data_IF_363394705172
#
_entry.id   IF_363394705172
#
_cell.length_a   1.000
_cell.length_b   1.000
_cell.length_c   1.000
_cell.angle_alpha   90.00
_cell.angle_beta   90.00
_cell.angle_gamma   90.00
#
_symmetry.space_group_name_H-M   'P 1'
#
loop_
_entity.id
_entity.type
_entity.pdbx_description
1 polymer ?
#
# COMPACT_ATOMS: atom_id res chain seq x y z
N UNK A 1 3.52 5.44 10.09
CA UNK A 1 3.54 5.85 9.00
C UNK A 1 2.38 5.86 8.02
N UNK A 2 1.38 6.98 7.46
CA UNK A 2 0.52 6.46 6.79
C UNK A 2 0.60 7.37 5.39
N UNK A 3 0.12 6.66 4.47
CA UNK A 3 0.52 7.10 3.25
C UNK A 3 -0.98 7.53 2.53
N UNK A 4 -1.65 8.79 1.86
CA UNK A 4 -2.18 8.76 0.99
C UNK A 4 -2.28 8.73 -0.65
N UNK A 5 -2.77 7.96 -1.19
CA UNK A 5 -2.94 8.06 -2.52
C UNK A 5 -4.42 8.76 -3.15
N UNK A 6 -3.77 9.53 -3.81
CA UNK A 6 -4.93 10.59 -4.70
C UNK A 6 -5.99 9.28 -5.56
N UNK A 7 -7.31 9.20 -5.34
CA UNK A 7 -8.26 8.13 -6.11
C UNK A 7 -7.92 6.48 -5.40
N UNK A 8 -7.06 6.14 -4.63
CA UNK A 8 -7.28 4.98 -4.04
C UNK A 8 -7.86 4.33 -3.48
N UNK A 9 -9.09 4.78 -2.94
CA UNK A 9 -10.51 4.10 -2.60
C UNK A 9 -10.93 3.36 -3.46
N UNK A 10 -10.99 3.59 -4.77
CA UNK A 10 -11.87 3.58 -6.50
C UNK A 10 -10.68 2.19 -6.76
N UNK A 11 -9.51 1.81 -6.33
CA UNK A 11 -8.46 1.48 -6.93
C UNK A 11 -7.71 0.57 -6.06
N UNK A 12 -8.73 0.53 -4.84
CA UNK A 12 -7.83 -0.68 -3.77
C UNK A 12 -6.95 -2.12 -4.43
N UNK A 13 -7.98 -2.48 -4.73
CA UNK A 13 -7.42 -3.99 -5.52
C UNK A 13 -6.00 -3.47 -6.62
N UNK A 14 -6.58 -2.37 -7.25
CA UNK A 14 -5.13 -2.34 -8.19
C UNK A 14 -4.01 -2.16 -7.13
N UNK A 15 -3.87 -1.14 -6.33
CA UNK A 15 -3.07 -0.95 -5.12
C UNK A 15 -2.34 -1.95 -4.17
N UNK A 16 -3.02 -3.08 -4.58
CA UNK A 16 -3.04 -4.09 -3.38
C UNK A 16 -1.69 -4.86 -4.59
N UNK A 17 -2.67 -5.35 -5.50
CA UNK A 17 -1.91 -5.99 -6.35
C UNK A 17 -0.30 -5.15 -6.69
N UNK A 18 -0.25 -3.76 -6.75
CA UNK A 18 1.07 -2.82 -7.15
C UNK A 18 1.61 -3.48 -6.32
N UNK A 19 1.30 -3.11 -5.00
CA UNK A 19 2.37 -3.25 -3.89
C UNK A 19 3.03 -4.96 -3.46
N UNK A 20 2.16 -5.95 -3.62
CA UNK A 20 2.38 -7.27 -4.14
C UNK A 20 3.89 -7.41 -5.24
N UNK A 21 3.43 -6.84 -6.45
CA UNK A 21 4.64 -6.68 -7.71
C UNK A 21 5.66 -6.00 -6.90
N UNK A 22 5.64 -4.62 -6.15
CA UNK A 22 6.70 -3.94 -5.84
C UNK A 22 7.66 -4.46 -4.99
N UNK A 23 6.87 -5.57 -3.64
CA UNK A 23 7.47 -5.56 -2.64
C UNK A 23 7.65 -7.50 -2.69
N UNK A 24 7.11 -7.96 -3.41
CA UNK A 24 7.63 -9.40 -3.83
C UNK A 24 6.35 -10.26 -2.92
N UNK A 25 5.85 -9.54 -1.76
CA UNK A 25 5.03 -10.46 -0.89
C UNK A 25 3.69 -10.47 -1.05
N UNK A 26 3.15 -11.69 -0.84
CA UNK A 26 2.04 -12.07 -1.20
C UNK A 26 0.77 -11.35 -0.03
N UNK A 27 -0.32 -11.11 -0.72
CA UNK A 27 -1.46 -9.95 -0.27
C UNK A 27 -2.39 -11.07 0.93
N UNK A 28 -2.50 -10.63 2.04
CA UNK A 28 -3.56 -11.41 3.10
C UNK A 28 -4.46 -10.15 3.06
N UNK A 29 -5.80 -10.68 3.17
CA UNK A 29 -7.50 -10.23 3.32
C UNK A 29 -7.42 -10.34 4.52
N UNK A 30 -7.81 -9.00 5.55
CA UNK A 30 -7.86 -9.44 7.01
C UNK A 30 -9.55 -9.33 6.93
N UNK A 31 -10.64 -9.08 6.23
CA UNK A 31 -11.27 -9.11 6.82
C UNK A 31 -12.04 -8.47 7.42
N UNK A 32 -13.40 -8.29 8.00
CA UNK A 32 -14.29 -7.86 8.74
C UNK A 32 -13.68 -8.05 10.17
N UNK A 33 -13.48 -6.55 10.64
CA UNK A 33 -14.22 -5.26 10.42
C UNK A 33 -13.74 -4.56 9.76
N UNK A 34 -12.70 -4.52 9.50
CA UNK A 34 -11.48 -3.52 9.05
C UNK A 34 -12.15 -3.41 7.54
N UNK A 35 -11.51 -4.73 6.99
CA UNK A 35 -11.45 -5.00 5.64
C UNK A 35 -10.04 -4.48 5.38
N UNK A 36 -9.56 -4.62 5.97
CA UNK A 36 -8.05 -4.24 5.55
C UNK A 36 -7.25 -5.08 4.65
N UNK A 37 -5.81 -5.03 3.71
CA UNK A 37 -5.43 -5.79 3.10
C UNK A 37 -3.88 -5.94 4.02
N UNK A 38 -3.24 -6.73 3.70
CA UNK A 38 -1.73 -6.90 4.79
C UNK A 38 -0.57 -7.20 3.01
N UNK A 39 0.17 -6.49 3.04
CA UNK A 39 1.23 -6.55 2.19
C UNK A 39 2.66 -6.94 2.94
N UNK A 40 3.62 -7.27 3.48
CA UNK A 40 4.29 -7.60 4.23
C UNK A 40 4.24 -6.38 5.48
N UNK A 41 5.02 -5.35 5.24
CA UNK A 41 5.17 -4.63 6.60
C UNK A 41 4.11 -3.01 5.68
N UNK A 42 3.11 -3.09 4.82
CA UNK A 42 1.85 -2.18 4.18
C UNK A 42 0.75 -3.11 4.89
N UNK A 43 -0.40 -1.87 5.26
CA UNK A 43 -1.49 -2.58 5.39
C UNK A 43 -2.12 -1.70 4.64
N UNK A 44 -3.10 -1.93 4.05
CA UNK A 44 -3.97 -1.35 2.64
C UNK A 44 -5.38 -1.15 3.59
N UNK A 45 -5.46 0.44 3.83
CA UNK A 45 -6.82 0.53 4.44
C UNK A 45 -8.10 0.40 3.37
N UNK A 46 -9.70 0.57 4.20
CA UNK A 46 -10.50 0.64 3.21
C UNK A 46 -10.86 1.52 2.49
N UNK A 47 -9.94 3.13 3.09
CA UNK A 47 -10.27 4.04 2.37
C UNK A 47 -9.13 4.23 1.26
N UNK A 48 -8.20 3.62 0.94
CA UNK A 48 -7.42 3.22 0.36
C UNK A 48 -5.55 3.92 0.67
N UNK A 49 -5.80 4.26 2.00
CA UNK A 49 -4.62 4.61 2.54
C UNK A 49 -4.07 3.41 3.26
N UNK A 50 -2.58 3.92 2.94
CA UNK A 50 -0.95 2.72 3.16
C UNK A 50 -0.72 3.00 4.60
N UNK A 51 -0.59 2.64 5.35
CA UNK A 51 -0.01 2.12 6.71
C UNK A 51 1.21 1.51 7.08
N UNK A 52 2.31 2.09 6.74
CA UNK A 52 3.73 1.65 7.13
C UNK A 52 3.86 1.05 8.74
N UNK A 53 4.61 0.10 9.02
CA UNK A 53 5.07 -0.58 9.98
C UNK A 53 6.42 0.77 10.35
N UNK A 54 6.45 1.74 11.13
CA UNK A 54 7.28 2.06 11.97
C UNK A 54 8.87 1.35 12.08
N UNK A 55 8.87 0.05 12.14
CA UNK A 55 10.52 -0.61 11.53
C UNK A 55 10.91 -0.95 10.27
N UNK A 56 10.15 0.09 9.33
CA UNK A 56 10.21 -0.28 7.83
C UNK A 56 11.47 0.57 7.58
N UNK A 57 12.59 0.35 6.95
CA UNK A 57 13.58 0.74 6.39
C UNK A 57 13.00 1.97 5.25
N UNK A 58 13.47 3.03 5.82
CA UNK A 58 12.93 4.67 4.72
C UNK A 58 13.35 4.26 3.62
N UNK A 59 14.75 3.63 3.10
CA UNK A 59 15.07 3.42 1.94
C UNK A 59 14.10 2.58 1.33
N UNK A 60 13.85 1.61 1.98
CA UNK A 60 12.82 0.42 1.46
C UNK A 60 11.45 0.75 0.93
N UNK A 61 10.93 2.10 1.94
CA UNK A 61 9.67 2.65 1.73
C UNK A 61 9.71 3.46 0.27
N UNK A 62 11.00 4.30 0.16
CA UNK A 62 11.40 5.16 -1.01
C UNK A 62 11.27 4.41 -2.13
N UNK A 63 11.68 2.94 -2.29
CA UNK A 63 11.98 1.98 -3.72
C UNK A 63 10.17 1.69 -3.78
N UNK A 64 9.99 1.44 -2.96
CA UNK A 64 8.25 0.66 -3.04
C UNK A 64 7.40 2.16 -3.81
N UNK A 65 7.28 3.74 -3.12
CA UNK A 65 6.30 4.25 -3.53
C UNK A 65 7.04 4.91 -4.93
N UNK A 66 8.57 4.56 -5.31
CA UNK A 66 8.78 5.04 -6.40
C UNK A 66 8.36 4.05 -7.56
N UNK A 67 8.29 2.45 -7.61
CA UNK A 67 7.32 1.40 -8.51
C UNK A 67 6.03 1.44 -8.15
N UNK A 68 5.53 2.18 -7.14
CA UNK A 68 3.90 2.55 -7.51
C UNK A 68 3.34 3.87 -8.34
N UNK A 69 4.48 4.22 -8.66
CA UNK A 69 4.13 5.48 -9.98
C UNK A 69 3.85 4.76 -10.89
N UNK A 70 4.42 3.78 -12.02
CA UNK A 70 4.33 2.90 -12.77
C UNK A 70 3.07 2.94 -13.01
N UNK A 71 1.94 2.06 -11.97
CA UNK A 71 0.70 1.77 -11.81
C UNK A 71 -0.35 3.17 -11.53
N UNK A 72 0.52 4.24 -11.45
CA UNK A 72 -0.12 5.30 -11.62
C UNK A 72 -0.52 5.73 -9.67
N UNK A 73 0.27 5.27 -8.93
CA UNK A 73 0.06 5.33 -7.29
C UNK A 73 0.47 6.29 -6.97
N UNK A 74 0.43 8.00 -6.98
CA UNK A 74 1.25 8.95 -6.26
C UNK A 74 0.70 9.80 -5.20
N UNK A 75 2.25 9.42 -4.27
CA UNK A 75 1.57 10.30 -2.84
C UNK A 75 0.91 11.48 -2.99
N UNK A 76 0.07 11.85 -2.32
CA UNK A 76 -0.95 13.48 -2.40
C UNK A 76 0.37 14.62 -1.48
N UNK A 77 1.09 13.98 -0.59
CA UNK A 77 2.37 15.17 -0.36
C UNK A 77 3.73 14.42 -0.28
#
# INVERSE_FOLDING_TARGET
>A
MTIHFEGASEKRKELVKALVEATGNESQYLGAPAFDYKVGDYIVHRDGSVEVDDLTDIKEIGITLQALRGPGFIPLD
#
